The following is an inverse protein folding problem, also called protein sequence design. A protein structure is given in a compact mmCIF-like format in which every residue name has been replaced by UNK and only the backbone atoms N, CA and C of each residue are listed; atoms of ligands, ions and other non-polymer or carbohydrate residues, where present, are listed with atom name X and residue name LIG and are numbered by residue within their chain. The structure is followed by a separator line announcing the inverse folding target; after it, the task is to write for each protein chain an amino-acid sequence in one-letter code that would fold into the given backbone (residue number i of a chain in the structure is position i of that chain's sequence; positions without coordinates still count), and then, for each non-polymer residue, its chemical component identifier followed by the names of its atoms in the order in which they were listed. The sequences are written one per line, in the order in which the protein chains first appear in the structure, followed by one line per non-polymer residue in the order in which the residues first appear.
data_IF_516421441999
#
_entry.id   IF_516421441999
#
_cell.length_a   1.000
_cell.length_b   1.000
_cell.length_c   1.000
_cell.angle_alpha   90.00
_cell.angle_beta   90.00
_cell.angle_gamma   90.00
#
_symmetry.space_group_name_H-M   'P 1'
#
loop_
_entity.id
_entity.type
_entity.pdbx_description
1 polymer ?
#
# COMPACT_ATOMS: atom_id res chain seq x y z
N UNK A 1 10.01 8.87 20.63
CA UNK A 1 9.12 8.80 18.60
C UNK A 1 8.31 10.16 18.29
N UNK A 2 8.60 10.31 17.30
CA UNK A 2 8.20 11.58 16.45
C UNK A 2 6.44 11.27 16.79
N UNK A 3 5.41 12.30 16.27
CA UNK A 3 4.12 11.95 15.85
C UNK A 3 3.94 11.14 14.86
N UNK A 4 5.01 11.45 13.58
CA UNK A 4 4.93 10.96 12.38
C UNK A 4 5.21 9.37 12.96
N UNK A 5 6.34 9.24 13.30
CA UNK A 5 6.48 7.86 13.73
C UNK A 5 5.49 6.35 14.45
N UNK A 6 4.63 7.64 15.34
CA UNK A 6 3.66 7.18 15.80
C UNK A 6 2.66 6.88 14.88
N UNK A 7 2.35 7.83 14.63
CA UNK A 7 1.27 7.57 13.11
C UNK A 7 1.74 6.10 11.90
N UNK A 8 2.94 6.07 12.20
CA UNK A 8 2.64 5.00 11.24
C UNK A 8 3.37 3.37 12.13
N UNK A 9 3.50 3.62 13.09
CA UNK A 9 3.11 2.28 13.88
C UNK A 9 1.81 2.15 14.06
N UNK A 10 0.75 3.16 14.52
CA UNK A 10 -0.69 2.63 14.78
C UNK A 10 -0.80 2.60 13.19
N UNK A 11 -0.97 3.18 11.81
CA UNK A 11 -1.52 2.85 10.70
C UNK A 11 -0.63 1.17 10.13
N UNK A 12 0.21 0.94 10.66
CA UNK A 12 1.20 -0.23 10.31
C UNK A 12 -0.14 -1.18 10.92
N UNK A 13 0.16 -1.10 12.31
CA UNK A 13 -0.95 -2.43 13.29
C UNK A 13 -1.86 -2.02 12.99
N UNK A 14 -2.72 -1.25 12.33
CA UNK A 14 -4.36 -1.52 11.88
C UNK A 14 -4.07 -2.37 10.43
N UNK A 15 -3.60 -1.91 9.27
CA UNK A 15 -3.74 -2.53 8.00
C UNK A 15 -3.18 -3.68 7.79
N UNK A 16 -2.40 -4.25 8.61
CA UNK A 16 -1.31 -4.99 8.56
C UNK A 16 -2.62 -6.09 9.71
N UNK A 17 -3.26 -6.26 10.48
CA UNK A 17 -4.33 -6.68 11.00
C UNK A 17 -5.68 -6.82 10.19
N UNK A 18 -5.86 -6.30 9.32
CA UNK A 18 -6.91 -5.86 8.15
C UNK A 18 -6.64 -6.56 7.21
N UNK A 19 -5.40 -7.13 7.06
CA UNK A 19 -5.48 -7.90 5.77
C UNK A 19 -4.47 -9.03 6.25
N UNK A 20 -4.75 -9.45 7.41
CA UNK A 20 -4.50 -10.87 7.78
C UNK A 20 -5.65 -11.33 8.52
N UNK A 21 -7.03 -10.73 8.89
CA UNK A 21 -8.02 -11.09 9.02
C UNK A 21 -8.95 -11.30 7.89
N UNK A 22 -8.30 -10.98 6.42
CA UNK A 22 -8.84 -11.72 4.98
C UNK A 22 -8.66 -12.93 4.41
N UNK A 23 -7.94 -13.96 5.74
CA UNK A 23 -7.38 -15.13 5.34
C UNK A 23 -8.21 -16.25 4.77
N UNK A 24 -7.88 -16.04 3.39
CA UNK A 24 -8.49 -16.44 2.28
C UNK A 24 -9.82 -16.55 1.93
N UNK A 25 -10.42 -15.66 2.42
CA UNK A 25 -11.87 -14.53 2.35
C UNK A 25 -11.91 -13.82 1.89
N UNK A 26 -10.81 -12.91 1.35
CA UNK A 26 -10.61 -12.12 -0.38
C UNK A 26 -11.81 -12.33 -1.10
N UNK A 27 -12.71 -11.98 -1.24
CA UNK A 27 -13.99 -12.61 -2.24
C UNK A 27 -13.50 -12.35 -3.40
N UNK A 28 -14.24 -12.99 -4.61
CA UNK A 28 -13.87 -12.48 -6.07
C UNK A 28 -13.85 -11.35 -6.16
N UNK A 29 -15.01 -10.78 -5.56
CA UNK A 29 -15.16 -9.23 -5.55
C UNK A 29 -13.96 -8.50 -5.01
N UNK A 30 -13.78 -8.64 -3.89
CA UNK A 30 -12.60 -7.53 -3.58
C UNK A 30 -11.25 -7.88 -4.79
N UNK A 31 -10.84 -9.00 -5.06
CA UNK A 31 -9.96 -9.36 -6.01
C UNK A 31 -10.29 -9.14 -7.24
N UNK A 32 -11.19 -9.17 -8.09
CA UNK A 32 -11.62 -8.19 -8.99
C UNK A 32 -11.63 -6.78 -8.84
N UNK A 33 -12.12 -5.83 -7.81
CA UNK A 33 -11.79 -4.61 -7.35
C UNK A 33 -10.64 -4.16 -7.40
N UNK A 34 -9.64 -4.64 -6.67
CA UNK A 34 -8.13 -4.75 -6.35
C UNK A 34 -7.59 -4.68 -7.92
N UNK A 35 -7.64 -5.72 -8.57
CA UNK A 35 -6.88 -5.85 -10.12
C UNK A 35 -7.27 -4.33 -10.81
N UNK A 36 -8.58 -4.34 -10.94
CA UNK A 36 -8.94 -2.58 -11.25
C UNK A 36 -8.33 -1.71 -10.88
N UNK A 37 -8.12 -1.25 -9.77
CA UNK A 37 -7.76 -0.09 -8.63
C UNK A 37 -5.81 -0.33 -9.01
N UNK A 38 -5.45 -1.69 -9.18
CA UNK A 38 -4.12 -1.79 -9.60
C UNK A 38 -3.47 -1.22 -11.16
N UNK A 39 -4.41 -1.41 -12.00
CA UNK A 39 -4.17 -1.40 -13.18
C UNK A 39 -4.50 0.17 -13.56
N UNK A 40 -5.29 1.30 -12.78
CA UNK A 40 -5.00 2.27 -12.96
C UNK A 40 -4.56 2.68 -11.97
N UNK A 41 -3.32 2.41 -10.90
CA UNK A 41 -2.37 3.15 -10.55
C UNK A 41 -1.27 2.46 -11.47
N UNK A 42 -0.94 1.87 -12.05
CA UNK A 42 0.01 1.55 -12.90
C UNK A 42 -0.16 2.49 -13.94
N UNK A 43 -1.50 2.56 -14.70
CA UNK A 43 -1.57 3.73 -15.88
C UNK A 43 -1.04 5.49 -14.92
N UNK A 44 -1.32 5.57 -13.94
CA UNK A 44 -0.84 6.85 -12.60
C UNK A 44 0.35 6.60 -12.77
N UNK A 45 0.92 5.91 -12.57
CA UNK A 45 2.73 5.79 -12.78
C UNK A 45 3.25 6.43 -13.72
N UNK A 46 2.69 5.61 -15.00
CA UNK A 46 3.19 5.83 -16.32
C UNK A 46 2.65 7.17 -17.00
N UNK A 47 1.51 7.77 -16.42
CA UNK A 47 1.44 9.51 -16.92
C UNK A 47 2.41 10.03 -15.58
N UNK A 48 2.54 9.69 -14.54
CA UNK A 48 3.43 10.53 -13.68
C UNK A 48 2.05 11.32 -13.01
N UNK A 49 1.04 10.42 -12.94
CA UNK A 49 0.30 11.57 -11.94
C UNK A 49 -0.04 11.15 -10.78
N UNK A 50 0.77 11.54 -9.81
CA UNK A 50 0.83 11.61 -8.52
C UNK A 50 -0.95 11.93 -7.56
N UNK A 51 -1.39 12.46 -8.14
CA UNK A 51 -2.85 12.76 -7.74
C UNK A 51 -3.70 11.85 -7.58
N UNK A 52 -3.53 11.40 -8.93
CA UNK A 52 -4.60 10.11 -9.11
C UNK A 52 -3.70 8.50 -8.28
N UNK A 53 -2.64 8.61 -8.70
CA UNK A 53 -2.28 7.51 -7.45
C UNK A 53 -2.63 7.38 -6.26
N UNK A 54 -2.32 9.01 -5.40
CA UNK A 54 -2.63 8.78 -4.16
C UNK A 54 -4.09 8.52 -3.81
N UNK A 55 -5.44 9.17 -4.77
CA UNK A 55 -6.64 8.80 -4.82
C UNK A 55 -6.93 7.36 -4.79
N UNK A 56 -6.07 6.39 -5.85
CA UNK A 56 -6.40 5.23 -6.12
C UNK A 56 -6.00 4.35 -5.51
N UNK A 57 -4.46 4.64 -4.48
CA UNK A 57 -4.12 4.31 -2.95
C UNK A 57 -4.72 3.98 -1.68
N UNK A 58 -5.68 5.34 -1.75
CA UNK A 58 -6.33 5.32 -0.25
C UNK A 58 -8.21 4.11 -0.96
N UNK A 59 -8.31 4.33 -2.00
CA UNK A 59 -9.51 3.68 -2.49
C UNK A 59 -8.98 2.10 -2.07
N UNK A 60 -7.86 1.68 -2.24
CA UNK A 60 -7.07 0.18 -1.81
C UNK A 60 -6.87 -0.18 -0.87
N UNK A 61 -6.79 0.79 -0.42
CA UNK A 61 -6.84 0.70 1.66
C UNK A 61 -8.38 0.75 2.06
N UNK A 62 -8.90 1.57 1.80
CA UNK A 62 -10.30 1.35 2.30
C UNK A 62 -11.18 0.46 1.67
N UNK A 63 -10.87 -0.57 0.47
CA UNK A 63 -11.76 -1.71 -0.11
C UNK A 63 -11.17 -2.87 0.79
N UNK A 64 -9.42 -2.67 1.17
CA UNK A 64 -9.23 -4.13 2.44
C UNK A 64 -10.09 -4.02 3.58
N UNK A 65 -10.40 -2.58 4.32
CA UNK A 65 -11.12 -2.46 5.52
C UNK A 65 -12.64 -2.76 5.26
N UNK A 66 -13.25 -2.66 4.41
CA UNK A 66 -14.50 -2.55 4.05
C UNK A 66 -14.84 -3.98 3.36
N UNK A 67 -14.26 -4.60 3.18
CA UNK A 67 -13.81 -6.35 2.83
C UNK A 67 -13.89 -7.22 4.29
N UNK A 68 -13.22 -6.90 4.96
CA UNK A 68 -12.60 -7.29 6.46
C UNK A 68 -13.69 -7.49 7.13
N UNK A 69 -14.77 -6.17 7.25
CA UNK A 69 -15.81 -5.76 8.34
C UNK A 69 -15.45 -5.05 8.89
N UNK A 70 -14.26 -4.29 8.35
CA UNK A 70 -13.45 -3.19 9.40
C UNK A 70 -13.83 -1.65 8.80
N UNK A 71 -15.02 -1.07 8.17
CA UNK A 71 -15.06 0.16 7.85
C UNK A 71 -14.83 0.99 8.98
N UNK A 72 -14.73 1.33 10.04
CA UNK A 72 -14.54 2.09 11.06
C UNK A 72 -12.88 2.25 11.11
N UNK A 73 -11.92 1.10 11.03
CA UNK A 73 -10.78 0.75 10.88
C UNK A 73 -10.08 2.13 10.05
N UNK A 74 -10.75 1.88 8.79
CA UNK A 74 -10.35 3.16 7.46
C UNK A 74 -10.46 4.64 8.09
N UNK A 75 -11.81 4.92 8.93
CA UNK A 75 -11.76 6.31 9.71
C UNK A 75 -10.31 6.90 10.50
N UNK A 76 -10.11 5.51 11.35
CA UNK A 76 -9.10 5.95 11.75
C UNK A 76 -7.81 6.15 11.21
N UNK A 77 -7.44 5.22 10.22
CA UNK A 77 -6.03 5.36 9.74
C UNK A 77 -6.20 6.42 8.95
N UNK A 78 -7.45 7.12 8.24
CA UNK A 78 -7.43 8.42 7.45
C UNK A 78 -6.95 9.41 8.78
N UNK A 79 -7.37 9.40 9.87
CA UNK A 79 -7.09 10.56 11.08
C UNK A 79 -5.83 10.57 11.31
N UNK A 80 -5.22 8.95 11.73
CA UNK A 80 -4.06 9.23 12.54
C UNK A 80 -2.70 9.65 11.14
N UNK A 81 -2.91 9.21 9.91
CA UNK A 81 -2.04 9.74 8.68
C UNK A 81 -1.92 10.98 8.19
N UNK A 82 -3.02 11.74 8.88
CA UNK A 82 -2.92 13.48 8.42
C UNK A 82 -1.15 13.93 8.13
N UNK A 83 -0.39 13.82 9.46
CA UNK A 83 0.85 13.62 10.25
C UNK A 83 1.83 13.57 9.21
N UNK A 84 1.77 12.47 8.80
CA UNK A 84 2.76 10.95 8.04
C UNK A 84 2.19 11.81 5.89
N UNK A 85 0.92 12.13 5.98
CA UNK A 85 0.66 12.53 4.51
C UNK A 85 1.33 13.25 4.23
N UNK A 86 1.66 14.38 4.89
CA UNK A 86 2.41 15.77 4.30
C UNK A 86 4.16 14.97 3.83
N UNK A 87 4.51 14.13 4.90
CA UNK A 87 5.60 14.01 4.68
C UNK A 87 6.09 12.80 3.45
N UNK A 88 4.79 12.09 2.96
CA UNK A 88 5.02 11.16 1.93
C UNK A 88 4.86 11.86 0.68
N UNK A 89 3.37 13.25 0.83
CA UNK A 89 3.72 14.54 -0.12
C UNK A 89 5.33 14.66 -0.55
N UNK A 90 5.61 15.01 0.39
CA UNK A 90 7.62 15.70 -0.09
C UNK A 90 7.74 14.13 -0.69
N UNK A 91 8.41 13.33 -1.03
CA UNK A 91 8.38 12.10 -1.04
C UNK A 91 7.92 11.75 -2.42
N UNK A 92 7.13 12.01 -2.92
CA UNK A 92 6.49 11.96 -4.09
C UNK A 92 6.98 12.05 -5.35
N UNK A 93 8.07 13.31 -5.48
CA UNK A 93 9.00 13.72 -6.84
C UNK A 93 10.06 12.43 -6.97
N UNK A 94 10.20 11.81 -6.05
CA UNK A 94 11.62 11.40 -5.72
C UNK A 94 11.51 9.67 -6.91
N UNK A 95 12.43 10.06 -7.70
CA UNK A 95 11.92 8.69 -8.81
C UNK A 95 11.98 7.71 -8.28
N UNK A 96 11.30 6.49 -9.16
CA UNK A 96 10.88 5.11 -8.65
C UNK A 96 9.90 5.19 -7.73
N UNK A 97 9.28 5.57 -7.25
CA UNK A 97 8.73 6.27 -5.43
C UNK A 97 7.29 5.18 -5.87
N UNK A 98 6.90 6.17 -6.60
CA UNK A 98 5.28 5.58 -7.46
C UNK A 98 5.36 4.23 -8.01
N UNK A 99 6.22 3.45 -8.73
CA UNK A 99 6.97 2.46 -9.15
C UNK A 99 7.00 1.43 -7.92
N UNK A 100 7.90 1.69 -6.62
CA UNK A 100 8.07 0.63 -5.47
C UNK A 100 6.61 0.65 -4.81
N UNK A 101 5.88 1.56 -4.86
CA UNK A 101 4.33 1.32 -4.21
C UNK A 101 3.88 0.74 -4.95
N UNK A 102 3.20 0.67 -6.10
CA UNK A 102 2.96 0.12 -6.81
C UNK A 102 2.95 -1.46 -7.10
N UNK A 103 4.72 -1.90 -6.73
CA UNK A 103 4.58 -3.14 -6.92
C UNK A 103 4.40 -3.65 -5.14
N UNK A 104 4.50 -2.81 -4.24
CA UNK A 104 3.97 -3.10 -3.27
C UNK A 104 2.45 -3.53 -3.05
N UNK A 105 1.79 -2.55 -3.59
CA UNK A 105 0.18 -3.25 -3.66
C UNK A 105 0.00 -4.34 -4.41
N UNK A 106 0.81 -4.43 -5.42
CA UNK A 106 0.57 -5.56 -6.21
C UNK A 106 0.58 -6.82 -5.45
N UNK A 107 1.78 -7.01 -4.49
CA UNK A 107 2.43 -7.82 -3.65
C UNK A 107 1.10 -8.08 -2.60
N UNK A 108 0.80 -6.97 -2.31
CA UNK A 108 -0.35 -7.35 -0.94
C UNK A 108 -1.72 -8.08 -1.54
N UNK A 109 -1.88 -8.45 -2.75
CA UNK A 109 -3.17 -8.62 -2.98
C UNK A 109 -2.95 -9.58 -3.74
N UNK A 110 -1.72 -10.10 -4.17
CA UNK A 110 -1.70 -11.39 -4.86
C UNK A 110 -1.35 -12.10 -3.45
N UNK A 111 -0.53 -12.19 -2.17
CA UNK A 111 -1.12 -13.16 -1.01
C UNK A 111 -2.29 -13.04 -0.89
N UNK A 112 -2.82 -11.64 -0.59
CA UNK A 112 -4.42 -12.00 -0.42
C UNK A 112 -5.14 -12.77 -1.07
N UNK A 113 -5.00 -12.91 -2.36
CA UNK A 113 -5.77 -13.87 -3.75
C UNK A 113 -5.26 -15.29 -3.28
N UNK A 114 -3.96 -15.53 -3.36
CA UNK A 114 -4.47 -17.00 -2.59
C UNK A 114 -4.02 -17.27 -0.95
N UNK A 115 -4.31 -16.45 0.07
CA UNK A 115 -5.24 -16.56 0.94
C UNK A 115 -3.85 -17.06 2.01
N UNK A 116 -2.30 -16.32 1.45
CA UNK A 116 -1.57 -16.27 2.87
C UNK A 116 -1.46 -15.18 3.78
N UNK A 117 -2.32 -15.07 4.69
CA UNK A 117 -2.62 -14.35 5.34
C UNK A 117 -1.31 -13.89 5.90
N UNK A 118 -0.13 -14.43 6.69
CA UNK A 118 0.71 -14.09 7.04
C UNK A 118 1.94 -13.31 6.03
N UNK A 119 1.82 -13.50 5.46
CA UNK A 119 2.78 -13.01 4.32
C UNK A 119 1.98 -12.01 3.71
N UNK A 120 0.83 -11.21 3.37
CA UNK A 120 -0.35 -10.49 3.70
C UNK A 120 0.10 -9.24 4.34
N UNK A 121 0.23 -9.61 5.45
CA UNK A 121 0.60 -8.85 6.49
C UNK A 121 2.03 -8.25 6.73
N UNK A 122 2.92 -9.46 6.45
CA UNK A 122 4.58 -8.94 6.29
C UNK A 122 4.78 -7.92 5.04
N UNK A 123 4.29 -8.04 3.66
CA UNK A 123 4.02 -7.00 3.11
C UNK A 123 3.13 -6.05 2.92
N UNK A 124 2.07 -5.83 3.59
CA UNK A 124 1.39 -4.98 4.57
C UNK A 124 2.28 -3.85 5.29
N UNK A 125 3.11 -4.24 6.46
CA UNK A 125 3.59 -4.09 7.09
C UNK A 125 4.91 -3.38 6.80
N UNK A 126 5.57 -4.09 4.99
CA UNK A 126 6.96 -3.46 4.49
C UNK A 126 6.51 -2.21 3.62
N UNK A 127 5.19 -1.77 3.33
CA UNK A 127 4.34 -1.22 2.49
C UNK A 127 4.37 0.16 3.58
N UNK A 128 3.69 -0.04 4.24
CA UNK A 128 3.54 0.89 5.48
C UNK A 128 4.46 1.76 5.95
N UNK A 129 5.66 1.17 6.41
CA UNK A 129 7.46 1.74 6.68
C UNK A 129 7.97 2.44 5.45
N UNK A 130 7.65 2.00 3.84
CA UNK A 130 8.01 2.87 2.60
C UNK A 130 7.67 4.27 2.68
N UNK A 131 6.43 4.56 3.64
CA UNK A 131 6.00 5.65 3.19
C UNK A 131 6.23 7.48 4.09
N UNK A 132 7.17 6.76 5.08
CA UNK A 132 7.89 7.67 5.86
C UNK A 132 9.14 8.18 5.28
N UNK A 133 10.10 7.48 4.61
CA UNK A 133 11.48 7.32 4.45
C UNK A 133 12.13 7.53 3.15
N UNK A 134 11.43 8.06 2.06
CA UNK A 134 11.63 7.95 0.43
C UNK A 134 12.24 6.95 0.00
N UNK A 135 12.21 6.76 -1.47
CA UNK A 135 13.14 6.18 -2.03
C UNK A 135 14.57 5.73 -1.97
N UNK A 136 15.27 6.82 -1.72
CA UNK A 136 16.26 7.16 -0.78
C UNK A 136 16.64 6.05 -0.17
N UNK A 137 16.20 5.86 1.26
CA UNK A 137 16.77 5.08 2.36
C UNK A 137 16.78 3.53 1.95
N UNK A 138 15.55 3.24 0.91
CA UNK A 138 15.48 1.82 0.30
C UNK A 138 16.72 1.56 -0.25
N UNK A 139 17.68 1.96 -1.17
CA UNK A 139 18.92 2.00 -1.79
C UNK A 139 20.18 1.53 -1.20
N UNK A 140 20.54 0.15 -1.02
CA UNK A 140 21.87 -0.82 -1.07
C UNK A 140 21.50 -2.14 -1.35
N UNK A 141 22.08 -2.65 -1.97
CA UNK A 141 21.73 -3.94 -2.58
C UNK A 141 22.38 -4.91 -2.97
N UNK A 142 21.58 -5.78 -3.60
CA UNK A 142 22.22 -6.93 -4.44
C UNK A 142 21.25 -7.73 -5.44
N UNK A 143 21.43 -7.61 -6.59
CA UNK A 143 20.59 -8.50 -8.01
C UNK A 143 19.57 -8.74 -8.01
N UNK A 144 18.80 -8.25 -9.00
CA UNK A 144 17.70 -8.90 -9.93
C UNK A 144 17.50 -8.00 -10.96
N UNK A 145 17.31 -8.48 -12.84
CA UNK A 145 17.46 -8.29 -13.85
C UNK A 145 15.69 -8.33 -13.49
N UNK A 146 14.95 -7.51 -13.76
CA UNK A 146 13.87 -7.62 -14.04
C UNK A 146 13.13 -7.17 -15.77
N UNK A 147 13.15 -8.31 -16.31
CA UNK A 147 12.67 -8.12 -17.70
C UNK A 147 11.24 -6.88 -18.51
N UNK A 148 11.66 -5.87 -18.99
CA UNK A 148 10.82 -5.52 -19.47
C UNK A 148 9.49 -6.29 -20.38
N UNK A 149 8.76 -5.77 -20.34
CA UNK A 149 7.23 -6.44 -20.44
C UNK A 149 6.54 -5.40 -22.17
N UNK A 150 6.40 -6.13 -22.82
CA UNK A 150 6.23 -5.26 -24.44
C UNK A 150 4.57 -5.06 -24.59
#
# INVERSE_FOLDING_TARGET
MSDVEEAQFIREALEVSVVQRLDGHGSGGLIAAGRVNLAQQAKAVAEGDRELFLELDEAFHRNLCEEAGLPKSWRVIQVVKLQMDRVRYLSLPEPGYLETLLAQHLAILEAVEIGEAKQAGARMAASARSVGHGAAAQRRPSGSLWPVIR
#
